data_IF_439254486772
#
_entry.id   IF_439254486772
#
_cell.length_a   1.000
_cell.length_b   1.000
_cell.length_c   1.000
_cell.angle_alpha   90.00
_cell.angle_beta   90.00
_cell.angle_gamma   90.00
#
_symmetry.space_group_name_H-M   'P 1'
#
loop_
_entity.id
_entity.type
_entity.pdbx_description
1 polymer ?
#
# COMPACT_ATOMS: atom_id res chain seq x y z
N UNK A 1 -58.13 -20.93 -12.60
CA UNK A 1 -57.04 -21.21 -12.09
C UNK A 1 -57.05 -22.09 -11.01
N UNK A 2 -56.56 -23.16 -11.60
CA UNK A 2 -56.82 -24.27 -11.00
C UNK A 2 -55.97 -24.25 -9.35
N UNK A 3 -56.34 -25.18 -8.48
CA UNK A 3 -55.54 -25.41 -7.13
C UNK A 3 -54.23 -25.56 -7.45
N UNK A 4 -53.56 -26.81 -8.17
CA UNK A 4 -52.68 -27.04 -8.39
C UNK A 4 -51.73 -25.78 -9.43
N UNK A 5 -52.61 -25.42 -9.88
CA UNK A 5 -51.39 -23.87 -11.16
C UNK A 5 -51.25 -22.78 -9.86
N UNK A 6 -52.29 -22.47 -8.89
CA UNK A 6 -52.23 -21.88 -7.86
C UNK A 6 -50.98 -22.32 -7.07
N UNK A 7 -50.69 -23.20 -7.01
CA UNK A 7 -49.57 -23.77 -6.07
C UNK A 7 -47.86 -24.02 -7.08
N UNK A 8 -48.44 -24.52 -8.15
CA UNK A 8 -46.93 -24.46 -9.18
C UNK A 8 -46.70 -22.79 -9.38
N UNK A 9 -47.35 -21.96 -9.44
CA UNK A 9 -47.02 -20.85 -9.75
C UNK A 9 -46.75 -20.05 -8.50
N UNK A 10 -46.58 -20.31 -7.26
CA UNK A 10 -46.25 -19.63 -6.18
C UNK A 10 -44.56 -20.34 -5.98
N UNK A 11 -44.96 -21.91 -6.23
CA UNK A 11 -43.08 -22.26 -6.44
C UNK A 11 -42.08 -22.02 -7.42
N UNK A 12 -42.82 -21.28 -8.47
CA UNK A 12 -41.74 -20.46 -9.66
C UNK A 12 -41.24 -19.73 -8.94
N UNK A 13 -42.69 -18.65 -7.98
CA UNK A 13 -41.98 -17.44 -7.57
C UNK A 13 -41.38 -17.56 -6.45
N UNK A 14 -41.51 -18.52 -5.32
CA UNK A 14 -40.27 -18.68 -4.31
C UNK A 14 -38.98 -19.22 -4.88
N UNK A 15 -39.32 -20.10 -5.81
CA UNK A 15 -37.58 -20.30 -6.66
C UNK A 15 -37.20 -19.19 -7.30
N UNK A 16 -37.99 -18.40 -7.87
CA UNK A 16 -37.25 -17.26 -8.19
C UNK A 16 -36.81 -16.25 -8.02
N UNK A 17 -37.72 -15.93 -6.70
CA UNK A 17 -36.96 -15.33 -5.24
C UNK A 17 -36.29 -15.42 -4.38
N UNK A 18 -36.16 -16.78 -4.53
CA UNK A 18 -34.42 -17.35 -3.53
C UNK A 18 -33.29 -17.61 -4.49
N UNK A 19 -33.67 -17.73 -6.04
CA UNK A 19 -32.63 -17.40 -6.61
C UNK A 19 -31.81 -16.19 -6.98
N UNK A 20 -32.98 -15.19 -6.98
CA UNK A 20 -32.87 -13.35 -7.03
C UNK A 20 -31.59 -13.09 -5.42
N UNK A 21 -32.41 -13.67 -4.57
CA UNK A 21 -31.38 -13.87 -3.19
C UNK A 21 -29.83 -14.26 -3.62
N UNK A 22 -29.93 -15.15 -3.71
CA UNK A 22 -28.57 -16.29 -3.82
C UNK A 22 -27.64 -15.49 -4.72
N UNK A 23 -28.26 -14.67 -6.17
CA UNK A 23 -27.15 -14.08 -7.07
C UNK A 23 -26.88 -12.73 -6.34
N UNK A 24 -27.86 -12.17 -5.58
CA UNK A 24 -27.44 -11.11 -4.70
C UNK A 24 -26.47 -11.26 -3.50
N UNK A 25 -26.47 -12.22 -2.77
CA UNK A 25 -26.04 -12.63 -1.91
C UNK A 25 -24.24 -12.77 -2.12
N UNK A 26 -24.71 -13.63 -3.20
CA UNK A 26 -23.17 -14.07 -4.02
C UNK A 26 -22.18 -13.07 -4.56
N UNK A 27 -22.86 -11.91 -5.45
CA UNK A 27 -22.41 -11.06 -5.88
C UNK A 27 -21.66 -9.73 -5.20
N UNK A 28 -22.82 -9.66 -3.46
CA UNK A 28 -22.16 -8.73 -2.37
C UNK A 28 -20.53 -9.64 -2.19
N UNK A 29 -20.70 -11.10 -1.92
CA UNK A 29 -19.62 -11.57 -1.46
C UNK A 29 -18.42 -11.51 -2.70
N UNK A 30 -18.88 -11.83 -3.54
CA UNK A 30 -17.49 -11.29 -4.75
C UNK A 30 -16.61 -10.08 -4.33
N UNK A 31 -17.80 -8.83 -4.75
CA UNK A 31 -17.08 -7.57 -4.05
C UNK A 31 -16.03 -7.29 -2.67
N UNK A 32 -16.61 -8.21 -1.70
CA UNK A 32 -16.15 -8.18 -0.80
C UNK A 32 -14.60 -8.81 -1.14
N UNK A 33 -14.64 -10.02 -1.20
CA UNK A 33 -13.26 -10.85 -1.57
C UNK A 33 -12.70 -10.06 -2.91
N UNK A 34 -13.02 -9.45 -3.78
CA UNK A 34 -12.39 -9.02 -5.00
C UNK A 34 -13.00 -7.91 -5.16
N UNK A 35 -12.61 -6.73 -4.44
CA UNK A 35 -13.35 -5.58 -4.50
C UNK A 35 -12.37 -4.66 -5.58
N UNK A 36 -13.29 -4.17 -6.42
CA UNK A 36 -12.62 -3.08 -7.50
C UNK A 36 -11.38 -1.96 -7.30
N UNK A 37 -10.50 -2.03 -7.94
CA UNK A 37 -9.31 -0.70 -8.10
C UNK A 37 -10.01 0.58 -7.77
N UNK A 38 -11.14 0.77 -8.32
CA UNK A 38 -12.11 2.49 -7.90
C UNK A 38 -12.04 2.49 -6.80
N UNK A 39 -13.06 1.30 -6.55
CA UNK A 39 -13.51 1.24 -4.80
C UNK A 39 -12.12 1.31 -3.59
N UNK A 40 -11.08 0.62 -3.96
CA UNK A 40 -9.84 0.71 -2.58
C UNK A 40 -9.25 2.13 -3.02
N UNK A 41 -9.12 2.44 -4.00
CA UNK A 41 -8.26 3.58 -4.67
C UNK A 41 -8.86 4.81 -4.31
N UNK A 42 -10.51 5.07 -4.16
CA UNK A 42 -11.19 5.94 -4.15
C UNK A 42 -11.22 6.02 -2.14
N UNK A 43 -10.93 4.79 -1.84
CA UNK A 43 -10.98 5.00 0.04
C UNK A 43 -9.82 5.34 0.32
N UNK A 44 -8.58 5.13 -0.09
CA UNK A 44 -7.23 5.68 0.04
C UNK A 44 -7.01 6.95 -0.27
N UNK A 45 -7.55 7.38 -0.99
CA UNK A 45 -7.46 9.24 -1.42
C UNK A 45 -8.32 9.67 -0.64
N UNK A 46 -9.21 8.73 0.46
CA UNK A 46 -10.00 9.98 1.10
C UNK A 46 -9.62 9.51 2.67
N UNK A 47 -8.27 9.07 3.33
CA UNK A 47 -7.93 8.72 4.29
C UNK A 47 -6.32 9.05 4.55
N UNK A 48 -5.56 8.19 3.72
CA UNK A 48 -4.34 7.85 3.75
C UNK A 48 -3.75 9.85 3.28
N UNK A 49 -4.18 10.68 3.09
CA UNK A 49 -3.72 11.93 2.55
C UNK A 49 -3.04 12.89 4.29
N UNK A 50 -4.47 12.23 5.53
CA UNK A 50 -4.17 12.82 6.77
C UNK A 50 -2.69 12.21 7.25
N UNK A 51 -2.34 10.52 6.74
CA UNK A 51 -1.42 10.47 7.45
C UNK A 51 -0.08 10.42 6.76
N UNK A 52 -0.12 10.97 5.70
CA UNK A 52 0.39 11.29 4.35
C UNK A 52 1.35 12.99 4.94
N UNK A 53 0.53 13.87 5.53
CA UNK A 53 0.68 15.25 5.93
C UNK A 53 1.23 15.00 7.58
N UNK A 54 0.97 14.02 8.09
CA UNK A 54 1.60 14.19 9.39
C UNK A 54 2.93 13.73 9.21
N UNK A 55 2.84 12.94 7.98
CA UNK A 55 4.62 12.46 7.73
C UNK A 55 5.49 13.08 7.71
N UNK A 56 4.78 14.05 6.77
CA UNK A 56 5.65 15.16 6.07
C UNK A 56 5.98 16.84 7.52
N UNK A 57 4.97 16.70 7.87
CA UNK A 57 5.37 17.44 9.20
C UNK A 57 6.07 17.06 10.14
N UNK A 58 6.04 15.60 10.39
CA UNK A 58 7.10 15.26 11.34
C UNK A 58 8.35 15.04 10.73
N UNK A 59 8.84 14.29 9.71
CA UNK A 59 9.80 13.97 9.43
C UNK A 59 10.73 13.70 7.68
N UNK A 60 9.61 14.98 7.74
CA UNK A 60 10.04 15.82 5.98
C UNK A 60 11.67 15.77 5.77
N UNK A 61 12.15 16.71 6.56
CA UNK A 61 13.27 16.97 6.84
C UNK A 61 14.76 15.50 6.44
N UNK A 62 14.08 14.42 7.78
CA UNK A 62 15.72 13.51 7.31
C UNK A 62 15.16 12.45 6.23
N UNK A 63 13.43 12.58 5.89
CA UNK A 63 13.43 11.94 4.67
C UNK A 63 14.55 12.24 4.07
N UNK A 64 14.20 14.07 3.14
CA UNK A 64 14.87 14.11 2.62
C UNK A 64 16.19 13.49 2.35
N UNK A 65 16.96 13.69 3.69
CA UNK A 65 18.54 13.55 3.70
C UNK A 65 18.54 11.97 3.20
N UNK A 66 17.53 11.14 3.76
CA UNK A 66 17.47 9.93 3.17
C UNK A 66 17.37 9.84 1.37
N UNK A 67 16.98 10.56 0.93
CA UNK A 67 16.44 10.42 -0.36
C UNK A 67 17.68 11.05 -0.78
N UNK A 68 18.32 12.74 -0.80
CA UNK A 68 19.78 12.60 -0.89
C UNK A 68 20.84 11.48 -0.89
N UNK A 69 20.92 10.98 -0.13
CA UNK A 69 22.18 9.57 0.73
C UNK A 69 21.75 8.80 -0.64
N UNK A 70 20.49 8.20 -1.09
CA UNK A 70 19.87 7.20 -2.08
C UNK A 70 20.22 7.27 -3.38
N UNK A 71 21.26 8.54 -3.12
CA UNK A 71 21.96 9.20 -5.04
C UNK A 71 23.05 8.08 -4.94
N UNK A 72 23.57 7.51 -4.24
CA UNK A 72 24.54 6.09 -4.20
C UNK A 72 23.79 5.04 -4.98
N UNK A 73 22.59 4.58 -4.71
CA UNK A 73 21.93 3.77 -5.36
C UNK A 73 22.30 3.61 -6.96
N UNK A 74 22.40 2.45 -7.23
CA UNK A 74 23.05 2.33 -9.24
C UNK A 74 21.50 2.51 -9.48
N UNK A 75 20.95 3.03 -11.12
CA UNK A 75 20.07 2.78 -11.87
C UNK A 75 19.22 1.72 -11.77
N UNK A 76 17.75 1.83 -11.22
CA UNK A 76 16.66 0.30 -11.48
C UNK A 76 17.08 -0.71 -10.30
N UNK A 77 18.24 -0.35 -9.19
CA UNK A 77 18.56 -0.71 -7.20
C UNK A 77 17.48 -0.49 -6.61
N UNK A 78 17.21 -0.97 -6.16
CA UNK A 78 15.53 -0.84 -5.45
C UNK A 78 15.92 -1.50 -3.85
N UNK A 79 16.08 -0.56 -2.44
CA UNK A 79 16.13 -0.81 -1.63
C UNK A 79 15.12 -0.67 -0.12
N UNK A 80 14.96 -2.12 0.37
CA UNK A 80 13.84 -1.89 1.49
C UNK A 80 14.49 -2.12 2.95
N UNK A 81 14.15 -0.76 3.44
CA UNK A 81 14.36 -0.59 5.12
C UNK A 81 13.57 -0.63 5.80
N UNK A 82 13.25 -1.79 7.26
CA UNK A 82 12.15 -1.68 8.23
C UNK A 82 12.69 -0.83 9.04
N UNK A 83 12.09 0.59 9.36
CA UNK A 83 12.79 1.25 10.28
C UNK A 83 12.48 0.79 11.64
N UNK A 84 12.93 0.57 12.66
CA UNK A 84 12.46 0.49 14.21
C UNK A 84 11.71 -0.96 14.15
N UNK A 85 12.00 -1.97 13.18
CA UNK A 85 11.43 -3.11 13.38
C UNK A 85 12.61 -4.13 13.74
N UNK A 86 13.59 -3.99 13.22
CA UNK A 86 14.88 -4.83 13.71
C UNK A 86 15.27 -5.01 15.10
N UNK A 87 15.33 -4.13 15.50
CA UNK A 87 15.63 -4.12 17.41
C UNK A 87 14.68 -4.81 18.54
N UNK A 88 15.20 -5.70 18.45
CA UNK A 88 14.34 -6.52 19.34
C UNK A 88 13.46 -7.61 18.66
N UNK A 89 13.59 -7.70 17.48
CA UNK A 89 12.68 -8.97 16.63
C UNK A 89 13.59 -10.44 16.82
N UNK A 90 12.66 -11.20 16.64
CA UNK A 90 12.86 -12.69 16.45
C UNK A 90 13.58 -12.65 15.00
N UNK A 91 13.63 -12.11 14.61
CA UNK A 91 13.68 -12.02 12.97
C UNK A 91 15.07 -11.26 12.34
N UNK A 92 15.51 -10.21 13.36
CA UNK A 92 16.87 -9.86 13.30
C UNK A 92 18.13 -10.49 12.05
N UNK A 93 17.99 -11.86 12.62
CA UNK A 93 19.40 -12.62 11.56
C UNK A 93 18.80 -12.37 10.35
N UNK A 94 17.59 -12.83 10.18
CA UNK A 94 17.41 -12.52 9.13
C UNK A 94 16.91 -11.33 8.16
N UNK A 95 16.53 -9.80 8.47
CA UNK A 95 17.16 -8.77 7.99
C UNK A 95 18.48 -8.44 7.66
N UNK A 96 19.13 -8.80 8.73
CA UNK A 96 21.07 -8.85 8.36
C UNK A 96 21.04 -9.45 7.08
N UNK A 97 20.97 -10.49 7.22
CA UNK A 97 21.18 -11.73 5.88
C UNK A 97 20.56 -11.56 4.98
N UNK A 98 19.52 -10.61 5.21
CA UNK A 98 18.49 -10.59 3.52
C UNK A 98 18.43 -9.47 3.17
N UNK A 99 18.22 -8.16 3.78
CA UNK A 99 17.85 -6.75 3.51
C UNK A 99 19.12 -5.89 4.00
N UNK A 100 19.73 -6.24 4.69
CA UNK A 100 21.04 -5.26 5.33
C UNK A 100 21.99 -4.92 4.79
N UNK A 101 22.30 -5.85 4.88
CA UNK A 101 23.61 -6.43 3.93
C UNK A 101 23.85 -5.99 1.87
N UNK A 102 22.86 -5.58 1.57
CA UNK A 102 22.40 -5.26 0.82
C UNK A 102 22.42 -3.42 0.45
N UNK A 103 22.14 -2.82 1.39
CA UNK A 103 22.51 -1.43 1.62
C UNK A 103 23.50 -0.94 1.77
N UNK A 104 24.23 0.25 0.65
CA UNK A 104 25.20 0.71 1.20
C UNK A 104 25.79 1.30 2.53
N UNK A 105 26.60 1.00 3.34
CA UNK A 105 26.86 1.37 4.38
C UNK A 105 26.75 3.10 4.64
N UNK A 106 27.47 3.98 3.86
CA UNK A 106 26.61 5.40 4.01
C UNK A 106 25.34 5.45 3.98
N UNK A 107 24.20 4.96 3.39
CA UNK A 107 22.82 5.69 3.16
C UNK A 107 22.66 4.48 4.72
N UNK A 108 23.02 3.15 4.97
CA UNK A 108 22.34 2.44 6.21
C UNK A 108 23.16 3.79 7.29
N UNK A 109 24.06 3.98 7.44
CA UNK A 109 24.21 5.18 8.27
C UNK A 109 23.41 6.47 9.16
N UNK A 110 23.14 6.64 7.73
CA UNK A 110 21.56 7.66 7.98
C UNK A 110 20.28 6.93 8.57
N UNK A 111 19.69 6.00 7.98
CA UNK A 111 18.79 4.94 8.35
C UNK A 111 19.08 4.66 9.61
N UNK A 112 19.96 4.55 10.15
CA UNK A 112 20.26 4.34 11.75
C UNK A 112 19.99 5.63 12.53
N UNK A 113 20.60 6.36 11.96
CA UNK A 113 20.69 7.51 12.65
C UNK A 113 18.97 8.41 12.97
N UNK A 114 18.09 8.23 11.78
CA UNK A 114 16.83 8.15 12.06
C UNK A 114 16.28 7.21 13.17
N UNK A 115 16.68 6.23 12.73
CA UNK A 115 16.08 4.95 13.98
C UNK A 115 16.37 5.59 15.29
N UNK A 116 17.91 6.47 15.26
CA UNK A 116 17.75 6.64 16.83
C UNK A 116 16.94 7.65 17.45
N UNK A 117 16.93 9.08 16.26
CA UNK A 117 16.22 10.13 16.64
C UNK A 117 14.64 9.81 16.56
N UNK A 118 13.87 8.88 16.21
CA UNK A 118 12.42 8.13 16.03
C UNK A 118 12.64 6.89 16.28
N UNK A 119 12.79 6.68 18.05
CA UNK A 119 12.63 4.72 18.06
C UNK A 119 11.01 4.64 18.17
N UNK A 120 10.06 5.70 18.09
CA UNK A 120 8.80 5.32 18.34
C UNK A 120 8.05 5.23 16.77
N UNK A 121 8.69 5.32 15.47
CA UNK A 121 8.41 5.43 14.25
C UNK A 121 8.90 4.09 13.47
N UNK A 122 7.77 3.24 13.57
CA UNK A 122 7.38 1.80 12.93
C UNK A 122 6.93 1.48 11.40
N UNK A 123 7.83 1.95 10.31
CA UNK A 123 7.53 1.93 9.04
C UNK A 123 8.53 1.55 8.39
N UNK A 124 7.68 1.27 6.98
CA UNK A 124 9.04 0.77 5.71
C UNK A 124 9.17 1.36 5.11
N UNK A 125 10.51 1.63 4.68
CA UNK A 125 11.25 2.42 4.11
C UNK A 125 11.47 1.57 2.15
N UNK A 126 11.10 2.47 1.20
CA UNK A 126 11.54 1.87 -0.31
C UNK A 126 11.97 3.11 -0.69
N UNK A 127 13.61 2.51 -1.49
CA UNK A 127 14.73 3.40 -1.47
C UNK A 127 14.81 3.18 -3.31
N UNK A 128 14.83 4.22 -4.04
CA UNK A 128 15.61 3.86 -4.76
C UNK A 128 16.32 5.08 -5.40
N UNK A 129 17.40 5.43 -5.98
CA UNK A 129 18.60 6.01 -6.85
C UNK A 129 17.82 7.47 -6.45
N UNK A 130 18.33 8.52 -5.69
CA UNK A 130 17.74 9.70 -5.14
C UNK A 130 16.80 10.02 -4.99
N UNK A 131 15.60 8.45 -4.41
CA UNK A 131 14.31 8.70 -4.51
C UNK A 131 14.38 7.86 -2.77
N UNK A 132 13.18 8.35 -2.11
CA UNK A 132 12.89 7.47 -0.64
C UNK A 132 10.83 7.88 -0.70
N UNK A 133 10.65 6.22 -0.76
CA UNK A 133 9.27 6.04 -0.09
C UNK A 133 8.82 5.56 1.34
N UNK A 134 7.87 5.95 1.96
CA UNK A 134 7.70 5.76 3.34
C UNK A 134 6.39 4.76 3.14
N UNK A 135 5.91 3.85 3.74
CA UNK A 135 4.78 3.30 3.78
C UNK A 135 3.59 3.46 4.74
N UNK A 136 2.52 3.77 4.43
CA UNK A 136 1.33 4.76 5.23
C UNK A 136 0.70 3.39 5.66
N UNK A 137 -0.09 2.87 4.79
CA UNK A 137 -0.88 2.01 4.68
C UNK A 137 -0.66 0.61 3.76
N UNK A 138 -1.09 -0.53 4.10
CA UNK A 138 -1.15 -1.97 3.67
C UNK A 138 -2.24 -2.28 4.28
N UNK A 139 -3.24 -3.02 4.02
CA UNK A 139 -4.72 -3.68 4.10
C UNK A 139 -4.85 -4.94 3.13
N UNK A 140 -3.88 -5.62 2.58
CA UNK A 140 -4.01 -6.72 1.64
C UNK A 140 -4.83 -6.56 0.79
N UNK A 141 -5.32 -5.12 0.06
CA UNK A 141 -6.41 -4.93 -1.14
C UNK A 141 -5.37 -4.10 -1.55
N UNK A 142 -4.97 -3.12 -1.00
CA UNK A 142 -4.27 -2.19 -1.21
C UNK A 142 -2.75 -1.37 -0.70
N UNK A 143 -1.88 -0.73 -0.88
CA UNK A 143 -1.30 -0.04 -0.28
C UNK A 143 -0.55 1.49 -0.37
N UNK A 144 -0.19 2.54 0.26
CA UNK A 144 -0.18 3.54 -0.11
C UNK A 144 1.47 4.05 0.73
N UNK A 145 2.26 4.90 0.34
CA UNK A 145 3.38 5.50 -0.10
C UNK A 145 3.35 6.98 -0.18
N UNK A 146 4.15 7.38 0.51
CA UNK A 146 4.80 8.82 0.43
C UNK A 146 5.92 9.06 -0.10
N UNK A 147 6.08 9.63 -1.36
CA UNK A 147 7.12 9.24 -2.04
C UNK A 147 8.02 10.75 -2.09
N UNK A 148 9.11 10.94 -2.13
CA UNK A 148 10.47 11.98 -2.18
C UNK A 148 11.19 11.84 -3.33
N UNK A 149 11.73 12.28 -3.67
CA UNK A 149 10.92 13.61 -4.71
C UNK A 149 9.58 12.69 -5.47
N UNK A 150 8.77 13.01 -5.77
CA UNK A 150 7.62 12.31 -6.39
C UNK A 150 7.84 12.19 -7.73
N UNK A 151 6.73 11.76 -8.84
CA UNK A 151 7.01 11.55 -10.21
C UNK A 151 7.30 10.55 -10.82
N UNK A 152 8.05 9.81 -10.02
CA UNK A 152 8.65 8.19 -10.30
C UNK A 152 7.70 7.26 -9.86
N UNK A 153 6.95 6.31 -10.21
CA UNK A 153 6.42 5.01 -8.83
C UNK A 153 7.70 4.53 -8.70
N UNK A 154 7.24 4.23 -6.70
CA UNK A 154 8.09 3.26 -6.39
C UNK A 154 8.48 1.89 -6.21
N UNK A 155 6.61 1.78 -6.77
CA UNK A 155 6.35 0.59 -6.59
C UNK A 155 5.74 0.61 -8.06
N UNK A 156 5.76 -0.58 -8.39
CA UNK A 156 4.79 -1.00 -9.80
C UNK A 156 3.19 -1.75 -9.78
N UNK A 157 2.27 -1.11 -9.96
CA UNK A 157 1.40 -1.61 -9.65
C UNK A 157 1.21 -3.30 -10.24
N UNK A 158 0.86 -4.11 -9.55
CA UNK A 158 0.98 -5.79 -9.81
C UNK A 158 -0.49 -5.84 -11.09
N UNK A 159 -0.59 -4.74 -11.37
CA UNK A 159 -2.30 -4.84 -12.55
C UNK A 159 -1.25 -4.05 -13.36
N UNK A 160 -1.24 -4.39 -14.73
CA UNK A 160 -0.70 -4.20 -16.25
C UNK A 160 -1.22 -3.04 -16.56
N UNK A 161 -2.29 -2.69 -15.98
CA UNK A 161 -3.21 -1.52 -16.10
C UNK A 161 -2.70 -0.38 -15.45
N UNK A 162 -3.19 1.00 -15.91
CA UNK A 162 -3.21 2.16 -15.34
C UNK A 162 -4.50 2.80 -14.12
N UNK A 163 -5.53 1.99 -14.43
CA UNK A 163 -6.47 1.89 -12.75
C UNK A 163 -6.20 1.31 -12.17
N UNK A 164 -4.75 0.71 -11.89
CA UNK A 164 -4.58 0.23 -10.44
C UNK A 164 -3.47 1.18 -9.46
N UNK A 165 -3.49 2.40 -10.06
CA UNK A 165 -2.52 3.33 -9.04
C UNK A 165 -3.43 4.54 -9.31
N UNK A 166 -3.34 5.41 -8.33
CA UNK A 166 -3.39 6.94 -7.92
C UNK A 166 -2.43 7.27 -7.56
N UNK A 167 -1.83 8.56 -8.10
CA UNK A 167 -0.84 9.87 -7.71
C UNK A 167 -1.66 10.78 -7.10
N UNK A 168 -1.18 11.56 -5.99
CA UNK A 168 -2.09 12.76 -5.34
C UNK A 168 -0.77 13.50 -5.03
N UNK A 169 -0.54 14.49 -5.70
CA UNK A 169 0.61 15.95 -5.51
C UNK A 169 0.25 16.43 -4.56
N UNK A 170 1.24 16.23 -3.12
CA UNK A 170 1.37 16.52 -1.78
C UNK A 170 1.62 17.93 -1.78
N UNK A 171 2.30 19.00 -3.04
CA UNK A 171 3.13 20.00 -2.83
C UNK A 171 4.45 19.60 -2.00
N UNK A 172 5.59 20.42 -2.48
CA UNK A 172 7.11 20.03 -2.31
C UNK A 172 7.72 19.62 -2.57
N UNK A 173 7.08 18.77 -3.91
CA UNK A 173 7.76 17.71 -4.76
C UNK A 173 7.32 16.17 -3.74
N UNK A 174 6.69 16.26 -2.73
CA UNK A 174 5.79 15.13 -2.42
C UNK A 174 4.92 14.44 -3.20
N UNK A 175 4.62 13.43 -3.41
CA UNK A 175 3.47 12.81 -3.97
C UNK A 175 3.08 11.27 -3.09
N UNK A 176 1.95 11.41 -2.73
CA UNK A 176 1.04 10.15 -2.23
C UNK A 176 0.92 9.19 -3.82
N UNK A 177 1.53 8.16 -3.49
CA UNK A 177 1.16 6.44 -4.69
C UNK A 177 0.56 5.72 -3.78
N UNK A 178 -0.76 5.59 -4.36
CA UNK A 178 -1.45 4.69 -3.77
C UNK A 178 -1.63 3.33 -4.60
N UNK A 179 -1.85 2.43 -4.34
CA UNK A 179 -1.69 0.77 -5.24
C UNK A 179 -2.47 -0.16 -4.51
N UNK A 180 -3.39 -0.48 -5.92
CA UNK A 180 -4.32 -1.78 -5.87
C UNK A 180 -3.31 -3.04 -6.04
N UNK A 181 -3.54 -3.73 -5.23
CA UNK A 181 -2.98 -5.10 -4.83
C UNK A 181 -3.36 -6.25 -4.19
N UNK A 182 -4.68 -6.72 -5.01
CA UNK A 182 -5.50 -8.04 -4.09
C UNK A 182 -5.11 -8.84 -4.11
N UNK A 183 -4.60 -9.78 -2.99
CA UNK A 183 -3.51 -10.32 -2.64
C UNK A 183 -2.07 -10.29 -1.89
N UNK A 184 -2.16 -9.12 -1.55
CA UNK A 184 -0.35 -8.24 -1.23
C UNK A 184 0.74 -9.19 -2.55
#
# INVERSE_FOLDING_TARGET
MDKSEKLFLWLLIAIFGAFALFVWGYMSIQEYLSPSPKKILSRMERRDPAAAQEMIDHYSEDLKTVAAAAEILEDGEWCFYPLNYIVGSYNSDWYEENVLHKIPEELLDVLRSMEEKYPECKKDLEMRKGQVGIGLMNDSKGFSILCYPGGSLMSYSKINNEEGTRCLDMGDGWELQMYYAPKG
#
